data_IF_570375238242
#
_entry.id   IF_570375238242
#
_cell.length_a   1.000
_cell.length_b   1.000
_cell.length_c   1.000
_cell.angle_alpha   90.00
_cell.angle_beta   90.00
_cell.angle_gamma   90.00
#
_symmetry.space_group_name_H-M   'P 1'
#
loop_
_entity.id
_entity.type
_entity.pdbx_description
1 polymer ?
#
# COMPACT_ATOMS: atom_id res chain seq x y z
N UNK A 1 22.81 3.66 13.55
CA UNK A 1 23.26 2.79 12.85
C UNK A 1 22.10 2.72 11.51
N UNK A 2 23.10 1.98 10.70
CA UNK A 2 22.40 2.03 9.03
C UNK A 2 21.53 0.64 9.25
N UNK A 3 20.35 0.90 8.83
CA UNK A 3 19.73 -0.57 8.83
C UNK A 3 20.05 -1.27 7.38
N UNK A 4 20.48 -2.27 7.77
CA UNK A 4 20.46 -3.38 6.64
C UNK A 4 19.44 -4.19 6.20
N UNK A 5 19.18 -3.84 4.69
CA UNK A 5 18.16 -5.13 4.15
C UNK A 5 18.79 -6.01 4.34
N UNK A 6 17.31 -7.16 4.57
CA UNK A 6 17.43 -8.51 4.36
C UNK A 6 18.02 -9.23 3.37
N UNK A 7 18.64 -10.19 3.69
CA UNK A 7 18.92 -10.89 2.40
C UNK A 7 17.95 -11.68 0.97
N UNK A 8 16.78 -11.82 1.50
CA UNK A 8 15.57 -12.23 0.41
C UNK A 8 15.09 -11.00 0.46
N UNK A 9 14.97 -9.49 0.55
CA UNK A 9 14.69 -8.64 0.48
C UNK A 9 15.63 -8.20 -0.69
N UNK A 10 16.94 -8.08 -0.71
CA UNK A 10 18.24 -7.74 -1.32
C UNK A 10 18.08 -8.57 -2.56
N UNK A 11 17.20 -9.93 -2.37
CA UNK A 11 17.29 -11.06 -3.82
C UNK A 11 16.02 -10.65 -4.79
N UNK A 12 14.93 -9.68 -3.86
CA UNK A 12 14.13 -9.52 -4.66
C UNK A 12 13.99 -8.14 -5.57
N UNK A 13 14.75 -7.21 -4.51
CA UNK A 13 15.11 -6.15 -5.53
C UNK A 13 16.31 -6.30 -6.45
N UNK A 14 17.10 -7.32 -6.38
CA UNK A 14 18.52 -7.45 -7.74
C UNK A 14 17.32 -8.36 -9.02
N UNK A 15 16.58 -9.03 -8.48
CA UNK A 15 15.50 -9.72 -9.63
C UNK A 15 15.00 -8.51 -10.76
N UNK A 16 13.84 -7.33 -9.86
CA UNK A 16 13.98 -6.35 -10.47
C UNK A 16 15.04 -5.26 -11.03
N UNK A 17 16.14 -5.19 -10.88
CA UNK A 17 16.99 -4.56 -11.07
C UNK A 17 18.01 -5.44 -12.84
N UNK A 18 17.21 -6.47 -12.46
CA UNK A 18 18.05 -7.49 -13.72
C UNK A 18 16.80 -7.32 -15.09
N UNK A 19 15.44 -6.46 -14.33
CA UNK A 19 14.93 -6.41 -15.71
C UNK A 19 15.37 -5.01 -16.43
N UNK A 20 16.14 -4.49 -15.86
CA UNK A 20 16.55 -2.85 -16.51
C UNK A 20 17.54 -2.48 -17.03
N UNK A 21 18.58 -2.21 -17.80
CA UNK A 21 19.75 -2.15 -18.38
C UNK A 21 20.26 -1.35 -17.29
N UNK A 22 21.95 -1.62 -17.16
CA UNK A 22 22.90 -1.33 -16.34
C UNK A 22 22.86 -0.23 -15.60
N UNK A 23 22.43 1.05 -16.38
CA UNK A 23 22.75 2.27 -16.70
C UNK A 23 21.38 2.94 -15.92
N UNK A 24 20.02 1.79 -15.50
CA UNK A 24 18.36 2.13 -15.60
C UNK A 24 18.58 1.74 -13.94
N UNK A 25 19.38 1.17 -12.84
CA UNK A 25 18.69 0.80 -11.87
C UNK A 25 17.58 1.54 -10.93
N UNK A 26 17.96 3.16 -11.06
CA UNK A 26 17.03 3.49 -10.70
C UNK A 26 15.50 3.40 -11.48
N UNK A 27 15.23 2.57 -12.62
CA UNK A 27 13.61 2.32 -12.74
C UNK A 27 13.12 1.10 -11.82
N UNK A 28 14.00 0.92 -10.98
CA UNK A 28 13.70 -0.73 -10.25
C UNK A 28 13.36 0.05 -8.46
N UNK A 29 13.18 1.47 -8.56
CA UNK A 29 12.95 2.16 -7.22
C UNK A 29 11.75 1.66 -6.76
N UNK A 30 11.11 1.82 -7.20
CA UNK A 30 9.18 1.41 -6.87
C UNK A 30 9.08 -0.12 -6.23
N UNK A 31 9.84 -0.88 -7.02
CA UNK A 31 9.84 -2.12 -6.76
C UNK A 31 10.88 -2.49 -5.15
N UNK A 32 12.16 -1.89 -5.24
CA UNK A 32 12.63 -2.19 -4.38
C UNK A 32 11.99 -1.49 -2.61
N UNK A 33 11.19 -0.52 -2.97
CA UNK A 33 10.42 0.73 -1.86
C UNK A 33 9.47 -0.72 -1.26
N UNK A 34 8.55 -1.46 -2.53
CA UNK A 34 7.66 -2.65 -2.09
C UNK A 34 7.76 -3.28 -1.50
N UNK A 35 8.70 -4.05 -1.75
CA UNK A 35 9.96 -5.28 -1.00
C UNK A 35 10.36 -4.68 0.36
N UNK A 36 10.85 -3.37 0.67
CA UNK A 36 11.27 -3.00 1.58
C UNK A 36 10.03 -2.36 2.71
N UNK A 37 8.97 -2.29 2.34
CA UNK A 37 7.64 -1.77 3.23
C UNK A 37 7.00 -2.75 3.27
N UNK A 38 6.74 -4.18 2.72
CA UNK A 38 6.43 -5.61 2.96
C UNK A 38 6.96 -6.19 4.45
N UNK A 39 8.25 -5.72 4.18
CA UNK A 39 9.83 -6.40 5.49
C UNK A 39 9.26 -5.76 6.43
N UNK A 40 8.73 -4.11 6.13
CA UNK A 40 8.85 -3.70 8.11
C UNK A 40 7.10 -3.34 8.37
N UNK A 41 6.39 -4.51 8.08
CA UNK A 41 4.79 -4.19 8.68
C UNK A 41 4.17 -3.21 7.88
N UNK A 42 4.51 -2.97 6.25
CA UNK A 42 3.91 -2.35 5.48
C UNK A 42 3.65 -0.54 5.61
N UNK A 43 5.23 -0.35 6.00
CA UNK A 43 5.84 1.08 6.04
C UNK A 43 7.01 1.13 6.05
N UNK A 44 7.44 2.52 5.20
CA UNK A 44 8.53 3.27 5.16
C UNK A 44 9.53 3.63 6.65
N UNK A 45 10.66 3.23 6.78
CA UNK A 45 11.23 4.73 7.55
C UNK A 45 12.40 5.16 6.86
N UNK A 46 12.57 6.47 7.14
CA UNK A 46 13.83 7.41 6.46
C UNK A 46 15.19 6.21 6.29
N UNK A 47 15.22 5.28 7.78
CA UNK A 47 16.54 4.70 7.57
C UNK A 47 16.71 3.23 6.76
N UNK A 48 15.06 3.13 6.65
CA UNK A 48 14.86 1.80 5.27
C UNK A 48 15.15 2.70 4.49
N UNK A 49 14.33 3.80 3.79
CA UNK A 49 14.43 4.68 2.45
C UNK A 49 15.58 4.83 2.30
N UNK A 50 16.95 5.05 3.03
CA UNK A 50 18.39 5.32 3.00
C UNK A 50 18.78 3.78 2.59
N UNK A 51 19.13 3.06 3.10
CA UNK A 51 19.60 1.55 2.55
C UNK A 51 19.38 1.20 1.43
N UNK A 52 17.36 1.39 1.16
CA UNK A 52 17.32 1.42 -0.68
C UNK A 52 18.41 2.02 -1.33
N UNK A 53 18.48 3.27 -1.20
CA UNK A 53 19.14 4.49 -1.84
C UNK A 53 20.73 3.79 -2.05
N UNK A 54 21.13 3.41 -0.59
CA UNK A 54 22.44 2.91 -1.08
C UNK A 54 22.63 2.13 -1.82
N UNK A 55 22.11 0.60 -1.45
CA UNK A 55 21.83 -0.40 -2.05
C UNK A 55 21.36 -0.07 -3.62
N UNK A 56 21.02 0.45 -4.15
CA UNK A 56 21.16 1.24 -5.87
C UNK A 56 21.69 1.71 -6.15
N UNK A 57 22.54 2.63 -5.11
CA UNK A 57 23.34 3.50 -5.82
C UNK A 57 23.22 5.15 -6.04
N UNK A 58 22.02 4.86 -5.77
CA UNK A 58 21.26 6.27 -5.59
C UNK A 58 21.33 7.43 -4.25
N UNK A 59 21.09 8.68 -4.73
CA UNK A 59 21.26 9.48 -3.93
C UNK A 59 19.60 9.40 -3.03
N UNK A 60 19.57 9.85 -1.49
CA UNK A 60 18.81 9.42 -0.67
C UNK A 60 17.23 9.85 -1.41
N UNK A 61 17.97 11.48 -1.69
CA UNK A 61 16.59 12.19 -2.21
C UNK A 61 15.70 11.18 -3.29
N UNK A 62 16.05 10.51 -4.07
CA UNK A 62 15.37 10.16 -5.38
C UNK A 62 14.80 9.02 -4.55
N UNK A 63 15.21 8.11 -4.02
CA UNK A 63 14.13 7.30 -3.26
C UNK A 63 13.12 8.14 -2.38
N UNK A 64 13.23 9.20 -1.59
CA UNK A 64 12.68 10.18 -0.88
C UNK A 64 11.42 10.72 -1.65
N UNK A 65 12.03 10.89 -3.16
CA UNK A 65 11.01 11.48 -3.76
C UNK A 65 9.79 10.28 -4.39
N UNK A 66 9.86 9.04 -4.83
CA UNK A 66 9.36 8.10 -5.05
C UNK A 66 8.06 7.93 -3.34
N UNK A 67 9.06 7.11 -2.80
CA UNK A 67 8.38 7.27 -1.31
C UNK A 67 7.38 8.16 -1.11
N UNK A 68 7.49 9.11 -1.25
CA UNK A 68 6.53 10.43 -0.64
C UNK A 68 5.44 10.57 -2.13
N UNK A 69 5.43 11.16 -3.29
CA UNK A 69 4.98 10.78 -4.22
C UNK A 69 4.04 9.91 -4.20
N UNK A 70 4.45 7.99 -4.55
CA UNK A 70 3.08 7.28 -4.28
C UNK A 70 2.11 7.54 -3.23
N UNK A 71 0.88 7.46 -3.46
CA UNK A 71 -0.06 7.15 -2.36
C UNK A 71 0.10 5.55 -2.04
N UNK A 72 0.82 4.45 -2.72
CA UNK A 72 0.89 2.66 -1.96
C UNK A 72 1.82 2.97 -1.34
N UNK A 73 2.98 3.73 -0.96
CA UNK A 73 3.67 4.25 0.28
C UNK A 73 3.22 4.55 1.52
N UNK A 74 3.47 4.00 2.50
CA UNK A 74 2.90 4.72 4.17
C UNK A 74 4.35 4.83 4.33
N UNK A 75 4.80 6.32 4.85
CA UNK A 75 5.58 6.66 5.32
C UNK A 75 5.58 7.10 7.13
N UNK A 76 4.67 6.34 7.48
CA UNK A 76 4.51 5.83 9.11
C UNK A 76 3.87 4.84 9.79
N UNK A 77 4.40 4.09 10.62
CA UNK A 77 3.83 2.96 11.27
C UNK A 77 1.85 3.30 10.93
N UNK A 78 1.35 2.03 10.11
CA UNK A 78 0.04 1.74 10.32
C UNK A 78 -0.47 0.53 10.37
N UNK A 79 -1.56 0.54 10.07
CA UNK A 79 -2.21 -0.75 10.33
C UNK A 79 -2.00 -2.25 10.11
N UNK A 80 -2.10 -3.09 10.48
CA UNK A 80 -1.26 -4.78 9.36
C UNK A 80 -2.26 -4.64 8.90
N UNK A 81 -3.34 -4.60 8.14
CA UNK A 81 -3.91 -4.97 6.87
C UNK A 81 -4.64 -3.71 6.83
N UNK A 82 -4.03 -3.60 5.26
CA UNK A 82 -4.69 -2.35 4.16
C UNK A 82 -5.47 -2.34 3.57
N UNK A 83 -6.59 -1.54 4.03
CA UNK A 83 -8.30 -1.55 3.05
C UNK A 83 -8.21 -0.63 2.47
N UNK A 84 -8.17 -0.55 0.57
CA UNK A 84 -8.30 0.73 -0.53
C UNK A 84 -10.11 0.61 -0.25
N UNK A 85 -10.52 1.80 -0.15
CA UNK A 85 -11.78 1.68 -0.90
C UNK A 85 -11.78 2.76 -2.30
N UNK A 86 -11.77 1.79 -3.65
CA UNK A 86 -12.41 2.58 -4.79
C UNK A 86 -13.32 3.96 -5.07
N UNK A 87 -12.85 4.79 -5.44
CA UNK A 87 -13.49 6.09 -4.75
C UNK A 87 -14.26 7.10 -6.72
N UNK A 88 -13.24 5.90 -7.40
CA UNK A 88 -13.00 6.62 -8.99
C UNK A 88 -14.26 6.37 -9.43
N UNK A 89 -14.61 7.31 -10.45
CA UNK A 89 -15.99 7.95 -11.10
C UNK A 89 -16.98 6.47 -11.42
N UNK A 90 -16.48 4.74 -11.54
CA UNK A 90 -16.85 4.19 -11.66
C UNK A 90 -17.31 3.44 -10.51
N UNK A 91 -17.14 3.46 -9.76
CA UNK A 91 -17.31 3.17 -8.44
C UNK A 91 -18.22 4.12 -7.87
N UNK A 92 -17.81 5.45 -7.88
CA UNK A 92 -18.51 6.34 -7.55
C UNK A 92 -20.23 6.41 -7.60
N UNK A 93 -20.50 6.03 -9.10
CA UNK A 93 -21.60 5.38 -9.72
C UNK A 93 -22.09 4.39 -8.85
N UNK A 94 -21.40 4.01 -8.56
CA UNK A 94 -22.15 2.64 -8.04
C UNK A 94 -21.57 2.59 -6.49
N UNK A 95 -22.24 3.76 -6.18
CA UNK A 95 -22.51 3.83 -4.20
C UNK A 95 -20.80 3.67 -3.47
N UNK A 96 -19.49 4.29 -4.51
CA UNK A 96 -18.36 3.95 -2.99
C UNK A 96 -18.79 4.73 -2.11
N UNK A 97 -19.37 5.81 -2.10
CA UNK A 97 -19.44 6.77 -0.77
C UNK A 97 -20.14 5.57 0.30
N UNK A 98 -21.56 5.32 0.06
CA UNK A 98 -22.04 4.24 0.91
C UNK A 98 -20.61 3.10 1.69
N UNK A 99 -20.15 2.78 0.54
CA UNK A 99 -18.97 1.87 0.96
C UNK A 99 -18.14 1.99 1.53
N UNK A 100 -17.80 3.64 1.74
CA UNK A 100 -16.48 3.80 2.40
C UNK A 100 -17.35 4.52 4.20
N UNK A 101 -18.55 5.09 4.02
CA UNK A 101 -19.28 5.12 5.42
C UNK A 101 -19.42 3.98 6.10
N UNK A 102 -20.06 3.13 5.17
CA UNK A 102 -19.89 1.97 5.93
C UNK A 102 -19.16 1.45 6.33
N UNK A 103 -17.69 1.28 5.92
CA UNK A 103 -16.04 0.96 6.77
C UNK A 103 -16.07 1.26 7.51
N UNK A 104 -16.17 2.94 7.91
CA UNK A 104 -15.85 3.82 8.46
C UNK A 104 -16.59 3.82 10.30
N UNK A 105 -18.22 3.50 9.53
CA UNK A 105 -18.73 2.93 10.60
C UNK A 105 -18.59 1.70 11.42
N UNK A 106 -18.29 0.86 10.59
CA UNK A 106 -17.75 -0.44 10.99
C UNK A 106 -16.80 -0.65 11.85
N UNK A 107 -15.43 -0.02 11.11
CA UNK A 107 -14.38 0.11 12.03
C UNK A 107 -14.41 1.07 13.10
N UNK A 108 -14.88 2.33 13.40
CA UNK A 108 -14.59 3.22 13.91
C UNK A 108 -13.98 4.16 13.88
N UNK A 109 -13.59 4.10 12.55
CA UNK A 109 -12.33 5.19 12.28
C UNK A 109 -12.49 5.52 11.32
N UNK A 110 -11.81 6.46 10.31
CA UNK A 110 -11.88 7.48 9.34
C UNK A 110 -10.61 7.06 7.80
N UNK A 111 -11.40 7.31 7.27
CA UNK A 111 -9.79 7.36 6.19
C UNK A 111 -8.77 8.06 6.69
N UNK A 112 -7.38 7.41 6.28
CA UNK A 112 -6.38 7.55 6.26
C UNK A 112 -6.00 6.81 8.46
N UNK A 113 -6.74 6.63 8.89
CA UNK A 113 -6.42 5.79 10.05
C UNK A 113 -6.72 4.43 10.31
N UNK A 114 -5.53 4.26 11.10
CA UNK A 114 -5.82 3.07 12.01
C UNK A 114 -6.61 2.60 13.14
N UNK A 115 -7.45 1.44 13.00
CA UNK A 115 -8.12 0.53 14.20
C UNK A 115 -7.03 0.95 15.40
N UNK A 116 -7.71 1.26 16.66
CA UNK A 116 -6.87 1.37 17.99
C UNK A 116 -6.31 -0.21 18.35
N UNK A 117 -6.21 -1.47 17.97
CA UNK A 117 -6.20 -2.44 17.89
C UNK A 117 -4.44 -2.78 17.08
N UNK A 118 -4.65 -2.17 15.70
CA UNK A 118 -3.17 -2.11 14.96
C UNK A 118 -4.13 -2.90 14.26
N UNK A 119 -4.89 -3.28 13.82
CA UNK A 119 -5.13 -4.43 12.94
C UNK A 119 -5.48 -3.91 11.68
N UNK A 120 -6.55 -2.97 11.57
CA UNK A 120 -6.66 -2.52 10.09
C UNK A 120 -6.25 -1.15 9.67
N UNK A 121 -6.26 -0.58 8.57
CA UNK A 121 -5.50 0.56 7.99
C UNK A 121 -6.30 1.37 7.13
N UNK A 122 -7.23 2.06 7.37
CA UNK A 122 -8.03 2.41 6.53
C UNK A 122 -7.51 3.33 5.38
N UNK A 123 -7.27 3.04 4.23
CA UNK A 123 -6.41 4.29 3.84
C UNK A 123 -7.24 5.16 3.00
N UNK A 124 -6.20 6.46 3.13
CA UNK A 124 -7.18 7.65 2.26
C UNK A 124 -7.21 7.51 1.09
N UNK A 125 -8.41 8.49 0.68
CA UNK A 125 -8.55 7.84 -1.25
C UNK A 125 -7.79 7.54 -1.90
N UNK A 126 -8.19 6.30 -2.55
CA UNK A 126 -6.93 5.59 -3.20
C UNK A 126 -7.70 6.13 -5.35
N UNK A 127 -6.73 6.48 -5.86
CA UNK A 127 -6.82 6.58 -7.29
C UNK A 127 -7.46 4.87 -7.70
N UNK A 128 -7.92 5.41 -8.72
CA UNK A 128 -8.63 4.17 -9.06
C UNK A 128 -8.17 2.90 -9.33
N UNK A 129 -8.34 1.63 -8.44
CA UNK A 129 -7.77 0.39 -7.94
C UNK A 129 -8.00 -0.80 -9.69
N UNK A 130 -8.50 0.18 -10.93
CA UNK A 130 -8.27 -0.89 -11.85
C UNK A 130 -9.50 -1.77 -12.55
N UNK A 131 -10.68 -1.93 -11.22
CA UNK A 131 -11.64 -3.26 -11.40
C UNK A 131 -12.83 -2.83 -11.68
N UNK A 132 -12.70 -2.03 -12.44
CA UNK A 132 -13.74 -1.38 -12.77
C UNK A 132 -14.91 -1.42 -13.44
N UNK A 133 -15.19 -2.95 -13.62
CA UNK A 133 -16.08 -3.62 -14.00
C UNK A 133 -17.15 -4.59 -13.11
N UNK A 134 -16.44 -4.44 -11.68
CA UNK A 134 -16.78 -4.90 -10.39
C UNK A 134 -16.98 -3.79 -9.61
N UNK A 135 -17.26 -2.89 -9.65
CA UNK A 135 -17.70 -1.76 -8.94
C UNK A 135 -18.96 -1.75 -8.36
N UNK A 136 -19.35 -1.44 -7.13
CA UNK A 136 -18.28 -1.07 -6.14
C UNK A 136 -17.23 -1.71 -5.33
N UNK A 137 -15.72 -1.33 -5.47
CA UNK A 137 -15.13 -2.54 -5.03
C UNK A 137 -14.08 -1.92 -4.17
N UNK A 138 -13.27 -3.06 -3.20
CA UNK A 138 -11.76 -2.70 -2.37
C UNK A 138 -11.14 -3.58 -2.54
N UNK A 139 -10.16 -3.05 -1.89
CA UNK A 139 -8.82 -4.01 -1.82
C UNK A 139 -8.55 -3.94 -0.80
N UNK A 140 -8.05 -4.86 -0.06
CA UNK A 140 -7.88 -5.74 1.28
C UNK A 140 -6.26 -6.58 0.95
N UNK A 141 -5.25 -5.89 1.43
CA UNK A 141 -4.14 -6.44 1.44
C UNK A 141 -3.13 -7.21 -0.10
N UNK A 142 -3.78 -6.55 -0.93
CA UNK A 142 -3.38 -6.50 -2.51
C UNK A 142 -4.59 -7.46 -3.07
N UNK A 143 -5.68 -7.87 -2.46
CA UNK A 143 -6.56 -8.96 -2.82
C UNK A 143 -7.89 -7.98 -3.33
N UNK A 144 -8.29 -8.40 -4.62
CA UNK A 144 -9.60 -7.37 -4.84
C UNK A 144 -10.78 -8.26 -4.58
N UNK A 145 -11.62 -7.03 -3.85
CA UNK A 145 -13.12 -7.46 -3.66
C UNK A 145 -14.07 -6.36 -4.56
N UNK A 146 -14.69 -7.40 -5.24
CA UNK A 146 -15.86 -7.00 -6.09
C UNK A 146 -17.19 -6.88 -5.65
N UNK A 147 -17.76 -6.05 -6.33
CA UNK A 147 -19.66 -6.39 -6.17
C UNK A 147 -19.95 -5.85 -4.83
N UNK A 148 -19.35 -5.14 -4.09
CA UNK A 148 -19.53 -5.03 -2.85
C UNK A 148 -20.68 -4.55 -2.35
N UNK A 149 -21.72 -5.45 -1.09
CA UNK A 149 -22.53 -4.53 -0.11
C UNK A 149 -22.18 -4.96 0.92
N UNK A 150 -22.89 -4.38 2.07
CA UNK A 150 -22.96 -3.85 2.88
C UNK A 150 -22.15 -5.48 4.06
N UNK A 151 -23.15 -6.90 3.39
CA UNK A 151 -23.47 -8.09 4.32
C UNK A 151 -21.37 -8.44 3.68
N UNK A 152 -21.06 -8.17 2.85
CA UNK A 152 -19.60 -8.76 1.84
C UNK A 152 -18.83 -8.12 2.57
N UNK A 153 -18.58 -6.98 3.04
CA UNK A 153 -17.75 -6.09 3.46
C UNK A 153 -17.32 -6.50 5.18
N UNK A 154 -18.92 -6.61 5.88
CA UNK A 154 -18.99 -6.64 6.69
C UNK A 154 -17.98 -8.23 7.26
N UNK A 155 -18.37 -9.43 6.47
CA UNK A 155 -17.89 -10.52 6.32
C UNK A 155 -15.92 -10.32 6.51
N UNK A 156 -16.00 -9.50 5.17
CA UNK A 156 -14.30 -9.13 4.72
C UNK A 156 -13.59 -9.03 6.01
N UNK A 157 -13.94 -7.86 6.77
CA UNK A 157 -13.49 -7.33 7.42
C UNK A 157 -13.54 -8.01 8.89
N UNK A 158 -14.37 -8.95 9.13
CA UNK A 158 -14.69 -9.50 10.25
C UNK A 158 -13.85 -10.79 10.54
N UNK A 159 -13.07 -11.33 9.57
CA UNK A 159 -12.12 -12.54 8.62
C UNK A 159 -11.10 -12.05 9.11
N UNK A 160 -10.74 -10.32 8.86
CA UNK A 160 -9.13 -10.06 9.07
C UNK A 160 -8.25 -10.18 10.51
N UNK A 161 -7.35 -10.76 10.73
CA UNK A 161 -7.21 -10.71 12.26
C UNK A 161 -5.99 -10.48 12.52
#
# INVERSE_FOLDING_TARGET
MSVQLPAHVREEIDRWVAKFPPDRKRSSVISALHAAQHENDGFLTTDLMDAVAAYLGLAPIHVYEVATFYSMFETKPVGRHHVSVCTNISCMLRGSQEVVDHVERKLGIKTGESTPDGRIYLKREEECLAACTGAPMMMVDHVFHENLTPESIDKILDELT
#
